data_IF_616039492860
#
_entry.id   IF_616039492860
#
_cell.length_a   1.000
_cell.length_b   1.000
_cell.length_c   1.000
_cell.angle_alpha   90.00
_cell.angle_beta   90.00
_cell.angle_gamma   90.00
#
_symmetry.space_group_name_H-M   'P 1'
#
loop_
_entity.id
_entity.type
_entity.pdbx_description
1 polymer ?
#
# COMPACT_ATOMS: atom_id res chain seq x y z
N UNK A 1 -3.17 18.11 14.15
CA UNK A 1 -2.03 18.15 14.58
C UNK A 1 -1.57 16.61 14.34
N UNK A 2 -0.45 16.84 13.29
CA UNK A 2 -0.46 14.71 12.74
C UNK A 2 1.11 14.94 12.93
N UNK A 3 1.61 14.41 13.78
CA UNK A 3 3.09 14.38 14.06
C UNK A 3 3.53 12.89 13.68
N UNK A 4 4.65 12.86 12.71
CA UNK A 4 5.89 11.74 11.99
C UNK A 4 6.71 11.47 12.99
N UNK A 5 6.92 10.54 13.35
CA UNK A 5 8.08 9.90 13.74
C UNK A 5 9.14 8.99 13.26
N UNK A 6 9.99 9.61 12.46
CA UNK A 6 11.36 8.58 11.51
C UNK A 6 11.93 8.27 12.36
N UNK A 7 12.58 6.96 12.92
CA UNK A 7 13.51 6.58 13.90
C UNK A 7 15.19 6.91 12.61
N UNK A 8 15.59 7.88 13.47
CA UNK A 8 16.85 8.05 12.96
C UNK A 8 18.12 7.24 14.07
N UNK A 9 19.27 6.49 12.95
CA UNK A 9 20.17 5.93 14.41
C UNK A 9 21.43 6.65 13.61
N UNK A 10 22.50 7.13 13.94
CA UNK A 10 23.59 7.29 13.55
C UNK A 10 24.59 6.33 13.66
N UNK A 11 25.33 6.37 12.58
CA UNK A 11 26.98 5.93 12.16
C UNK A 11 27.31 6.63 11.11
N UNK A 12 28.62 7.43 10.98
CA UNK A 12 29.26 7.02 9.87
C UNK A 12 30.45 5.90 9.43
N UNK A 13 30.46 5.13 8.44
CA UNK A 13 31.52 3.74 8.39
C UNK A 13 31.48 4.32 6.90
N UNK A 14 32.85 4.44 6.05
CA UNK A 14 33.03 4.08 5.24
C UNK A 14 33.61 2.92 4.68
N UNK A 15 32.57 2.02 3.75
CA UNK A 15 32.61 0.86 2.91
C UNK A 15 32.57 0.98 1.65
N UNK A 16 32.91 0.54 0.82
CA UNK A 16 32.70 0.06 -1.16
C UNK A 16 31.12 -0.35 -1.34
N UNK A 17 31.12 0.48 -2.62
CA UNK A 17 29.62 0.19 -3.31
C UNK A 17 29.24 -0.96 -3.70
N UNK A 18 28.34 -1.29 -3.58
CA UNK A 18 28.27 -2.93 -3.62
C UNK A 18 27.64 -2.79 -4.87
N UNK A 19 27.63 -3.92 -6.07
CA UNK A 19 27.97 -4.36 -6.75
C UNK A 19 26.23 -4.27 -7.15
N UNK A 20 25.89 -3.79 -8.52
CA UNK A 20 23.97 -3.14 -8.88
C UNK A 20 23.69 -4.94 -8.75
N UNK A 21 22.33 -4.63 -8.10
CA UNK A 21 21.38 -5.76 -7.78
C UNK A 21 20.87 -5.99 -9.23
N UNK A 22 20.15 -7.42 -9.50
CA UNK A 22 19.96 -7.40 -10.57
C UNK A 22 18.21 -7.04 -10.94
N UNK A 23 17.83 -6.30 -9.66
CA UNK A 23 16.83 -5.23 -9.94
C UNK A 23 17.11 -3.87 -10.35
N UNK A 24 18.16 -3.39 -10.45
CA UNK A 24 18.42 -2.14 -10.87
C UNK A 24 18.98 -2.14 -12.36
N UNK A 25 19.03 -3.44 -13.30
CA UNK A 25 19.28 -3.56 -14.87
C UNK A 25 17.58 -3.72 -15.20
N UNK A 26 16.68 -3.89 -14.26
CA UNK A 26 15.49 -3.78 -14.98
C UNK A 26 14.65 -2.50 -15.19
N UNK A 27 15.53 -1.23 -14.65
CA UNK A 27 15.09 -0.34 -14.98
C UNK A 27 14.78 0.32 -16.40
N UNK A 28 15.13 -0.33 -17.40
CA UNK A 28 15.12 0.01 -18.40
C UNK A 28 14.08 -0.58 -19.61
N UNK A 29 12.85 0.32 -19.52
CA UNK A 29 11.56 0.48 -20.71
C UNK A 29 10.53 -0.72 -20.50
N UNK A 30 9.56 -0.63 -19.44
CA UNK A 30 8.59 -1.18 -19.73
C UNK A 30 7.61 -0.90 -20.58
N UNK A 31 6.48 -1.37 -21.23
CA UNK A 31 5.74 -1.19 -22.43
C UNK A 31 4.48 -0.42 -22.26
N UNK A 32 4.35 0.41 -21.09
CA UNK A 32 3.14 1.14 -20.67
C UNK A 32 3.38 2.65 -20.15
N UNK A 33 3.15 3.57 -22.45
CA UNK A 33 3.07 4.45 -22.40
C UNK A 33 2.03 5.56 -21.62
N UNK A 34 1.84 5.39 -20.62
CA UNK A 34 0.93 6.55 -19.89
C UNK A 34 1.69 7.34 -19.34
N UNK A 35 1.42 8.61 -19.76
CA UNK A 35 2.11 9.88 -19.20
C UNK A 35 2.36 9.91 -17.83
N UNK A 36 2.98 10.30 -16.89
CA UNK A 36 2.84 10.59 -15.47
C UNK A 36 1.84 11.75 -15.44
N UNK A 37 0.65 11.39 -14.58
CA UNK A 37 -0.62 11.63 -13.93
C UNK A 37 0.15 12.92 -13.09
N UNK A 38 -0.02 14.43 -13.97
CA UNK A 38 1.17 15.48 -13.55
C UNK A 38 0.64 15.51 -11.81
N UNK A 39 2.09 15.29 -11.36
CA UNK A 39 2.36 15.27 -10.02
C UNK A 39 1.76 16.35 -9.23
N UNK A 40 1.29 17.19 -9.53
CA UNK A 40 0.57 18.78 -8.85
C UNK A 40 -0.88 18.27 -8.13
N UNK A 41 -1.59 17.74 -8.95
CA UNK A 41 -2.92 17.73 -8.73
C UNK A 41 -3.13 16.90 -6.78
N UNK A 42 -2.72 15.88 -6.71
CA UNK A 42 -3.05 15.29 -5.38
C UNK A 42 -2.56 15.97 -4.45
N UNK A 43 -1.22 16.71 -4.25
CA UNK A 43 -0.80 16.97 -3.39
C UNK A 43 -1.56 18.21 -3.58
N UNK A 44 -2.26 18.81 -3.98
CA UNK A 44 -2.74 20.42 -3.46
C UNK A 44 -3.71 20.30 -2.26
N UNK A 45 -4.00 21.26 -1.44
CA UNK A 45 -4.48 21.17 0.14
C UNK A 45 -4.35 20.96 0.87
N UNK A 46 -2.66 19.50 0.65
CA UNK A 46 -2.25 19.02 1.77
C UNK A 46 -1.82 20.18 3.02
N UNK A 47 -1.78 20.43 4.46
CA UNK A 47 -0.67 21.28 5.17
C UNK A 47 0.83 20.52 4.84
N UNK A 48 1.72 21.39 5.69
CA UNK A 48 3.31 20.62 5.54
C UNK A 48 3.33 19.58 5.88
N UNK A 49 2.65 19.44 7.05
CA UNK A 49 3.20 18.15 7.50
C UNK A 49 2.09 16.70 7.10
N UNK A 50 0.89 16.74 6.49
CA UNK A 50 0.48 16.07 5.64
C UNK A 50 1.27 15.27 4.31
N UNK A 51 1.91 16.49 3.55
CA UNK A 51 2.47 16.68 2.73
C UNK A 51 4.07 15.83 3.12
N UNK A 52 4.67 16.10 3.90
CA UNK A 52 5.67 15.54 4.26
C UNK A 52 5.72 14.27 4.51
N UNK A 53 4.44 13.82 5.15
CA UNK A 53 3.77 12.31 5.12
C UNK A 53 3.68 11.70 3.89
N UNK A 54 3.17 12.64 3.22
CA UNK A 54 3.09 12.07 1.78
C UNK A 54 4.17 11.65 1.28
N UNK A 55 5.28 12.44 0.57
CA UNK A 55 6.83 12.89 0.02
C UNK A 55 7.44 11.72 1.09
N UNK A 56 7.22 11.37 2.24
CA UNK A 56 8.23 10.71 2.52
C UNK A 56 7.85 8.61 2.44
N UNK A 57 8.38 8.57 1.20
CA UNK A 57 8.35 7.23 0.25
C UNK A 57 9.27 6.23 1.03
N UNK A 58 10.63 6.63 1.46
CA UNK A 58 11.37 5.50 2.09
C UNK A 58 11.69 5.54 3.75
N UNK A 59 11.58 3.80 4.01
CA UNK A 59 11.49 4.16 5.68
C UNK A 59 10.45 3.40 5.86
N UNK A 60 10.31 3.68 7.64
CA UNK A 60 9.10 3.29 8.40
C UNK A 60 8.54 4.68 8.31
N UNK A 61 7.53 4.66 8.56
CA UNK A 61 6.41 6.05 8.44
C UNK A 61 5.23 5.70 9.59
N UNK A 62 4.93 6.61 10.57
CA UNK A 62 3.86 6.16 11.26
C UNK A 62 3.27 7.99 11.41
N UNK A 63 2.28 7.55 11.17
CA UNK A 63 1.27 8.64 11.04
C UNK A 63 0.17 8.70 12.53
N UNK A 64 0.72 9.66 13.05
CA UNK A 64 -0.40 9.82 14.26
C UNK A 64 -1.17 11.19 14.12
N UNK A 65 -2.49 11.27 13.72
CA UNK A 65 -3.32 12.25 14.11
C UNK A 65 -5.06 12.25 14.67
N UNK A 66 -5.13 13.22 15.11
CA UNK A 66 -6.51 13.34 15.72
C UNK A 66 -7.76 12.87 14.86
N UNK A 67 -8.75 12.69 15.33
CA UNK A 67 -10.11 12.56 14.26
C UNK A 67 -10.59 13.95 13.71
N UNK A 68 -10.64 13.49 12.16
CA UNK A 68 -11.40 14.31 11.64
C UNK A 68 -10.02 15.54 10.59
N UNK A 69 -8.69 14.98 11.30
CA UNK A 69 -7.78 15.37 10.95
C UNK A 69 -6.90 15.05 9.44
N UNK A 70 -7.90 14.21 8.55
CA UNK A 70 -7.34 14.00 7.10
C UNK A 70 -6.45 12.86 7.49
N UNK A 71 -6.60 11.67 8.18
CA UNK A 71 -5.52 10.50 8.10
C UNK A 71 -5.44 9.41 7.08
N UNK A 72 -6.97 9.70 6.33
CA UNK A 72 -7.13 8.22 5.36
C UNK A 72 -6.79 9.39 3.63
N UNK A 73 -7.10 10.60 3.97
CA UNK A 73 -6.30 11.43 2.69
C UNK A 73 -5.27 11.10 2.47
N UNK A 74 -4.04 11.53 3.58
CA UNK A 74 -2.86 11.47 3.91
C UNK A 74 -2.29 9.97 3.42
N UNK A 75 -2.84 8.84 3.66
CA UNK A 75 -2.93 7.76 3.29
C UNK A 75 -3.31 7.29 1.78
N UNK A 76 -4.52 7.63 1.41
CA UNK A 76 -4.77 7.50 0.14
C UNK A 76 -3.73 8.19 -1.00
N UNK A 77 -3.09 9.50 -0.37
CA UNK A 77 -2.38 10.67 -1.75
C UNK A 77 -1.22 10.02 -1.34
N UNK A 78 -0.35 9.05 -0.19
CA UNK A 78 0.20 8.59 -0.41
C UNK A 78 0.74 7.62 -1.22
N UNK A 79 0.07 6.76 -0.76
CA UNK A 79 -0.49 5.75 -2.32
C UNK A 79 -0.33 6.56 -3.37
N UNK A 80 -1.29 7.03 -4.17
CA UNK A 80 -1.23 7.62 -5.38
C UNK A 80 0.06 8.40 -5.86
N UNK A 81 0.93 9.16 -4.67
CA UNK A 81 2.13 9.60 -5.22
C UNK A 81 3.09 8.56 -5.27
N UNK A 82 3.20 7.13 -4.53
CA UNK A 82 4.27 5.89 -4.65
C UNK A 82 4.21 5.53 -6.71
N UNK A 83 2.61 5.59 -6.73
CA UNK A 83 2.44 4.88 -8.28
C UNK A 83 2.56 5.96 -8.77
N UNK A 84 2.32 7.06 -8.90
CA UNK A 84 2.34 8.46 -10.11
C UNK A 84 3.94 8.68 -9.92
N UNK A 85 4.63 8.45 -8.70
CA UNK A 85 6.08 9.15 -9.27
C UNK A 85 7.16 7.23 -9.64
N UNK A 86 5.78 6.32 -10.03
CA UNK A 86 7.10 5.07 -10.73
C UNK A 86 8.03 4.48 -9.33
N UNK A 87 7.39 4.68 -8.28
CA UNK A 87 8.42 4.18 -7.15
C UNK A 87 8.30 2.68 -6.77
N UNK A 88 7.03 2.47 -7.50
CA UNK A 88 6.31 0.56 -7.12
C UNK A 88 4.96 0.80 -8.20
N UNK A 89 5.00 -0.02 -8.46
CA UNK A 89 3.48 -0.94 -9.47
C UNK A 89 2.81 -1.34 -8.47
N UNK A 90 1.55 -1.04 -8.68
CA UNK A 90 0.04 -1.32 -8.33
C UNK A 90 0.12 -2.65 -7.42
N UNK A 91 1.11 -4.00 -8.29
CA UNK A 91 0.89 -5.12 -7.65
C UNK A 91 1.64 -5.74 -6.61
N UNK A 92 3.22 -4.64 -6.03
CA UNK A 92 3.64 -4.20 -5.19
C UNK A 92 3.55 -3.68 -3.94
N UNK A 93 2.14 -3.32 -3.95
CA UNK A 93 1.56 -2.39 -2.53
C UNK A 93 0.66 -3.46 -2.00
N UNK A 94 0.93 -3.38 -0.80
CA UNK A 94 -0.18 -3.95 0.05
C UNK A 94 -0.63 -2.84 0.99
N UNK A 95 -2.17 -3.33 1.08
CA UNK A 95 -3.14 -2.14 1.99
C UNK A 95 -3.85 -3.19 2.80
N UNK A 96 -4.09 -2.76 3.76
CA UNK A 96 -4.97 -3.80 4.80
C UNK A 96 -5.75 -2.63 5.89
N UNK A 97 -7.14 -2.94 5.79
CA UNK A 97 -7.83 -2.37 6.71
C UNK A 97 -8.32 -3.39 7.55
N UNK A 98 -9.50 -2.83 8.58
CA UNK A 98 -10.36 -3.60 9.47
C UNK A 98 -11.69 -3.78 8.84
N UNK A 99 -12.36 -2.77 8.11
CA UNK A 99 -13.67 -3.22 7.66
C UNK A 99 -14.01 -3.23 5.73
N UNK A 100 -14.46 -3.73 5.77
CA UNK A 100 -14.67 -4.23 4.38
C UNK A 100 -15.31 -2.56 3.70
N UNK A 101 -16.02 -1.76 4.54
CA UNK A 101 -16.37 -0.40 4.13
C UNK A 101 -15.29 0.49 3.55
N UNK A 102 -13.76 0.58 4.70
CA UNK A 102 -12.89 1.04 4.60
C UNK A 102 -12.20 0.82 3.41
N UNK A 103 -12.29 -0.43 2.92
CA UNK A 103 -11.28 -1.25 1.63
C UNK A 103 -12.01 -0.38 0.57
N UNK A 104 -13.40 -0.61 0.31
CA UNK A 104 -13.61 -0.11 -0.92
C UNK A 104 -13.73 1.15 -1.12
N UNK A 105 -14.07 1.90 0.31
CA UNK A 105 -13.88 3.77 0.13
C UNK A 105 -12.11 4.20 -0.17
N UNK A 106 -11.27 3.27 0.40
CA UNK A 106 -9.97 3.51 -0.09
C UNK A 106 -9.60 3.19 -1.72
N UNK A 107 -10.26 2.03 -1.64
CA UNK A 107 -10.24 1.78 -3.41
C UNK A 107 -10.66 2.81 -4.49
N UNK A 108 -12.03 3.34 -4.21
CA UNK A 108 -12.69 4.37 -5.06
C UNK A 108 -11.95 5.46 -4.58
N UNK A 109 -11.52 5.99 -3.71
CA UNK A 109 -10.65 7.18 -3.53
C UNK A 109 -9.08 7.25 -3.98
N UNK A 110 -8.61 6.19 -4.29
CA UNK A 110 -7.00 6.01 -5.31
C UNK A 110 -7.49 5.85 -6.51
N UNK A 111 -8.72 4.65 -7.11
CA UNK A 111 -9.08 5.00 -8.54
C UNK A 111 -9.35 6.28 -9.17
N UNK A 112 -9.83 7.17 -8.35
CA UNK A 112 -10.37 8.89 -8.05
C UNK A 112 -9.05 9.83 -8.90
N UNK A 113 -7.77 9.35 -8.08
CA UNK A 113 -6.73 9.79 -8.31
C UNK A 113 -5.49 9.78 -8.92
N UNK A 114 -5.29 8.15 -9.77
CA UNK A 114 -4.61 8.01 -10.60
C UNK A 114 -5.52 6.94 -11.69
N UNK A 115 -6.56 7.01 -11.39
CA UNK A 115 -7.85 6.36 -12.80
C UNK A 115 -7.10 5.04 -12.82
N UNK A 116 -7.46 4.54 -14.16
CA UNK A 116 -7.61 3.02 -14.49
C UNK A 116 -6.43 2.00 -14.05
N UNK A 117 -4.94 3.12 -12.98
CA UNK A 117 -4.09 2.12 -12.81
C UNK A 117 -4.15 1.95 -11.31
N UNK A 118 -5.31 2.37 -10.56
CA UNK A 118 -5.98 1.32 -9.26
C UNK A 118 -6.61 -0.13 -9.33
N UNK A 119 -6.64 -0.65 -10.97
CA UNK A 119 -7.57 -1.82 -11.00
C UNK A 119 -6.05 -2.49 -10.10
N UNK A 120 -4.56 -2.41 -10.76
CA UNK A 120 -3.76 -3.36 -10.41
C UNK A 120 -3.57 -3.35 -9.01
N UNK A 121 -4.13 -2.72 -8.38
CA UNK A 121 -4.35 -3.04 -6.47
C UNK A 121 -5.04 -4.15 -6.32
N UNK A 122 -4.04 -5.35 -6.68
CA UNK A 122 -4.72 -6.74 -6.11
C UNK A 122 -4.44 -7.19 -4.60
N UNK A 123 -3.74 -6.25 -4.28
CA UNK A 123 -3.45 -6.42 -2.37
C UNK A 123 -4.51 -5.06 -1.47
N UNK A 124 -5.21 -4.76 -1.93
CA UNK A 124 -6.38 -4.00 -1.67
C UNK A 124 -7.41 -4.42 -0.50
N UNK A 125 -7.56 -4.79 0.83
CA UNK A 125 -8.03 -5.28 1.42
C UNK A 125 -8.50 -5.51 3.32
N UNK A 126 -9.42 -6.28 3.71
CA UNK A 126 -8.89 -6.54 4.85
C UNK A 126 -7.99 -7.06 5.34
N UNK A 127 -7.61 -7.40 6.40
CA UNK A 127 -7.09 -8.67 7.39
C UNK A 127 -7.08 -9.53 6.98
N UNK A 128 -8.79 -10.10 6.99
CA UNK A 128 -8.85 -11.45 6.69
C UNK A 128 -9.49 -12.11 5.22
N UNK A 129 -9.54 -10.51 4.33
CA UNK A 129 -9.76 -10.74 2.82
C UNK A 129 -7.95 -11.19 2.16
N UNK A 130 -7.41 -10.26 2.61
CA UNK A 130 -5.42 -10.78 2.59
C UNK A 130 -5.37 -11.38 2.88
N UNK A 131 -5.63 -12.21 3.73
CA UNK A 131 -4.89 -13.94 4.50
C UNK A 131 -5.68 -14.58 3.78
N UNK A 132 -6.64 -14.78 3.31
CA UNK A 132 -7.47 -15.72 2.71
C UNK A 132 -6.77 -16.12 1.30
N UNK A 133 -6.90 -14.38 0.60
CA UNK A 133 -6.21 -14.94 -1.03
C UNK A 133 -4.87 -15.05 -0.87
N UNK A 134 -3.94 -14.84 0.14
CA UNK A 134 -2.79 -15.74 0.51
C UNK A 134 -2.69 -17.68 0.72
N UNK A 135 -3.54 -17.61 1.49
CA UNK A 135 -4.14 -19.24 1.76
C UNK A 135 -4.43 -19.62 0.39
N UNK A 136 -5.43 -18.86 0.10
CA UNK A 136 -5.68 -19.90 -1.40
C UNK A 136 -4.68 -19.91 -2.38
N UNK A 137 -3.95 -18.72 -2.40
CA UNK A 137 -2.82 -19.06 -3.55
C UNK A 137 -1.53 -20.61 -2.84
N UNK A 138 -1.77 -20.32 -1.66
CA UNK A 138 -0.36 -21.53 -1.06
C UNK A 138 -0.78 -22.52 -0.64
N UNK A 139 -2.56 -22.83 -0.55
CA UNK A 139 -3.41 -23.64 0.18
C UNK A 139 -2.89 -25.18 0.34
N UNK A 140 -1.91 -25.78 -0.81
CA UNK A 140 -1.31 -26.98 -0.74
C UNK A 140 0.16 -27.37 0.12
N UNK A 141 0.68 -25.94 0.34
CA UNK A 141 2.05 -26.04 1.52
C UNK A 141 1.28 -26.38 2.88
N UNK A 142 -0.33 -26.13 3.28
CA UNK A 142 -0.64 -26.04 4.45
C UNK A 142 -0.97 -27.79 4.51
N UNK A 143 -1.43 -28.23 3.66
CA UNK A 143 -2.10 -29.20 3.12
C UNK A 143 -3.33 -29.36 3.19
N UNK A 144 -3.90 -27.75 2.61
CA UNK A 144 -5.61 -27.38 2.34
C UNK A 144 -5.73 -27.45 0.58
N UNK A 145 -6.99 -27.87 0.38
CA UNK A 145 -7.38 -27.65 -1.26
C UNK A 145 -7.78 -25.92 -1.22
N UNK A 146 -6.85 -25.49 -1.88
CA UNK A 146 -7.58 -23.66 -2.15
C UNK A 146 -9.29 -23.65 -2.42
N UNK A 147 -9.77 -24.60 -2.51
CA UNK A 147 -11.46 -24.30 -2.30
C UNK A 147 -12.10 -24.65 -0.86
N UNK A 148 -10.90 -24.27 0.50
CA UNK A 148 -11.55 -24.22 1.52
C UNK A 148 -13.08 -23.41 1.79
N UNK A 149 -13.62 -23.80 2.38
CA UNK A 149 -14.80 -23.22 3.25
C UNK A 149 -13.75 -22.69 4.72
N UNK A 150 -14.18 -21.19 4.57
CA UNK A 150 -14.05 -20.23 5.67
C UNK A 150 -15.54 -20.11 6.46
N UNK A 151 -15.54 -21.05 7.77
CA UNK A 151 -16.55 -21.21 8.88
C UNK A 151 -16.95 -19.75 9.11
N UNK A 152 -18.04 -19.53 9.09
CA UNK A 152 -18.76 -18.62 9.96
C UNK A 152 -19.15 -18.54 11.51
N UNK A 153 -19.72 -17.87 12.68
CA UNK A 153 -19.79 -18.04 14.04
C UNK A 153 -21.24 -19.10 13.79
N UNK A 154 -21.89 -19.00 13.08
CA UNK A 154 -23.15 -19.93 13.29
C UNK A 154 -22.55 -21.60 12.83
N UNK A 155 -21.82 -21.58 11.72
CA UNK A 155 -21.33 -22.84 11.12
C UNK A 155 -20.25 -23.54 12.41
N UNK A 156 -19.69 -22.24 13.06
CA UNK A 156 -18.89 -23.25 14.15
C UNK A 156 -19.76 -23.55 15.68
N UNK A 157 -20.91 -23.15 16.01
CA UNK A 157 -21.57 -23.62 16.78
C UNK A 157 -22.59 -25.30 16.30
N UNK A 158 -22.39 -25.44 15.16
CA UNK A 158 -23.17 -26.97 14.84
C UNK A 158 -22.35 -27.59 14.54
N UNK A 159 -20.51 -27.55 14.34
CA UNK A 159 -19.60 -28.50 14.36
C UNK A 159 -19.06 -29.00 15.69
N UNK A 160 -19.37 -27.97 16.64
CA UNK A 160 -19.05 -28.17 18.09
C UNK A 160 -19.89 -29.15 19.05
#
# INVERSE_FOLDING_TARGET
MCYIRSPTNGRRVTDSLPSPRISDLARSRGPDGQAPVAASDYLKGLNPEQRDAVETTEGPVLVLAGAGTGKTRVLTTRLAHILATGRAKPWELLVVTFTNKAAREMRERITHLIGPSAEGLRWLGTFHSVAAQILRRHAELVGLKSSFTILDTDDQERVC
#
